data_IF_797469700454
#
_entry.id   IF_797469700454
#
_cell.length_a   1.000
_cell.length_b   1.000
_cell.length_c   1.000
_cell.angle_alpha   90.00
_cell.angle_beta   90.00
_cell.angle_gamma   90.00
#
_symmetry.space_group_name_H-M   'P 1'
#
loop_
_entity.id
_entity.type
_entity.pdbx_description
1 polymer ?
#
# COMPACT_ATOMS: atom_id res chain seq x y z
N UNK A 1 -4.95 -15.52 17.69
CA UNK A 1 -5.54 -15.46 16.22
C UNK A 1 -7.00 -15.95 16.41
N UNK A 2 -8.04 -15.01 16.04
CA UNK A 2 -9.35 -15.90 15.80
C UNK A 2 -9.89 -17.09 15.05
N UNK A 3 -8.88 -16.91 14.43
CA UNK A 3 -9.18 -17.84 12.83
C UNK A 3 -10.62 -17.67 12.23
N UNK A 4 -11.29 -16.50 11.85
CA UNK A 4 -11.47 -15.79 11.40
C UNK A 4 -11.79 -15.48 9.64
N UNK A 5 -10.21 -15.11 9.23
CA UNK A 5 -9.80 -15.14 8.07
C UNK A 5 -8.48 -15.97 7.85
N UNK A 6 -8.54 -16.49 6.67
CA UNK A 6 -7.38 -16.81 5.87
C UNK A 6 -6.33 -16.83 5.48
N UNK A 7 -6.80 -15.37 4.75
CA UNK A 7 -5.78 -14.50 3.92
C UNK A 7 -5.84 -13.12 4.27
N UNK A 8 -5.17 -12.35 3.43
CA UNK A 8 -5.72 -10.74 3.50
C UNK A 8 -5.09 -10.10 2.34
N UNK A 9 -5.05 -9.09 2.22
CA UNK A 9 -4.19 -8.02 0.69
C UNK A 9 -3.52 -6.96 1.87
N UNK A 10 -2.54 -6.94 1.48
CA UNK A 10 -1.88 -5.65 2.62
C UNK A 10 -0.62 -5.74 1.83
N UNK A 11 0.24 -4.13 1.90
CA UNK A 11 1.40 -4.15 1.28
C UNK A 11 2.62 -4.38 1.94
N UNK A 12 3.83 -4.59 1.55
CA UNK A 12 4.84 -5.04 2.91
C UNK A 12 5.18 -4.46 3.74
N UNK A 13 4.70 -2.55 3.90
CA UNK A 13 5.37 -1.75 4.50
C UNK A 13 4.31 -1.84 5.70
N UNK A 14 3.09 -2.45 5.95
CA UNK A 14 2.63 -2.35 7.14
C UNK A 14 3.16 -4.21 8.01
N UNK A 15 3.40 -4.49 7.12
CA UNK A 15 4.04 -6.26 8.04
C UNK A 15 4.36 -6.05 9.45
N UNK A 16 5.74 -5.65 9.46
CA UNK A 16 5.98 -5.52 10.83
C UNK A 16 5.26 -4.84 12.02
N UNK A 17 4.27 -3.94 11.80
CA UNK A 17 3.52 -3.49 12.42
C UNK A 17 2.23 -4.15 13.31
N UNK A 18 1.91 -4.50 12.30
CA UNK A 18 0.66 -5.71 12.58
C UNK A 18 1.27 -7.21 13.01
N UNK A 19 2.65 -7.53 13.02
CA UNK A 19 3.68 -8.12 12.92
C UNK A 19 3.09 -9.77 11.95
N UNK A 20 2.53 -8.95 10.77
CA UNK A 20 1.68 -10.20 9.71
C UNK A 20 2.72 -11.72 9.44
N UNK A 21 4.45 -11.12 9.50
CA UNK A 21 5.65 -12.25 9.22
C UNK A 21 5.35 -13.27 10.05
N UNK A 22 4.99 -12.78 11.59
CA UNK A 22 4.54 -14.23 12.61
C UNK A 22 3.39 -14.74 12.30
N UNK A 23 2.66 -14.60 11.59
CA UNK A 23 1.47 -15.34 11.26
C UNK A 23 0.74 -15.66 10.03
N UNK A 24 1.61 -15.18 9.29
CA UNK A 24 1.28 -15.74 7.87
C UNK A 24 2.60 -16.02 7.27
N UNK A 25 2.75 -17.29 6.64
CA UNK A 25 4.14 -18.11 6.42
C UNK A 25 4.49 -18.17 4.45
N UNK A 26 3.01 -17.55 3.75
CA UNK A 26 2.84 -17.38 2.25
C UNK A 26 2.37 -15.89 2.14
N UNK A 27 3.26 -15.68 1.12
CA UNK A 27 3.16 -14.58 0.55
C UNK A 27 3.33 -14.51 -1.08
N UNK A 28 2.00 -13.93 -1.85
CA UNK A 28 1.89 -13.89 -3.24
C UNK A 28 2.24 -12.38 -3.64
N UNK A 29 3.13 -12.41 -4.51
CA UNK A 29 3.31 -11.01 -5.38
C UNK A 29 3.24 -11.34 -6.98
N UNK A 30 3.20 -10.33 -7.90
CA UNK A 30 3.33 -10.35 -8.82
C UNK A 30 4.11 -10.07 -10.07
N UNK A 31 5.22 -10.26 -11.04
CA UNK A 31 5.81 -10.10 -11.87
C UNK A 31 5.41 -8.66 -12.83
N UNK A 32 6.78 -7.93 -13.17
CA UNK A 32 6.11 -7.14 -14.34
C UNK A 32 6.12 -5.34 -13.54
N UNK A 33 5.48 -4.37 -14.26
CA UNK A 33 5.30 -3.04 -13.92
C UNK A 33 3.85 -2.81 -13.02
N UNK A 34 3.11 -3.77 -12.58
CA UNK A 34 2.17 -3.57 -12.37
C UNK A 34 2.16 -4.69 -11.05
N UNK A 35 1.66 -4.06 -9.36
CA UNK A 35 0.98 -5.07 -8.58
C UNK A 35 -0.35 -5.66 -8.89
N UNK A 36 -0.77 -6.09 -7.67
CA UNK A 36 -2.54 -6.48 -7.95
C UNK A 36 -3.59 -5.40 -8.11
N UNK A 37 -3.07 -4.72 -6.90
CA UNK A 37 -3.97 -3.16 -6.77
C UNK A 37 -3.27 -2.33 -5.42
N UNK A 38 -3.75 -1.05 -5.17
CA UNK A 38 -3.50 -0.22 -4.13
C UNK A 38 -4.38 0.33 -3.81
N UNK A 39 -3.94 1.50 -2.65
CA UNK A 39 -5.37 2.10 -1.65
C UNK A 39 -4.88 3.31 -1.71
N UNK A 40 -5.64 4.26 -2.33
CA UNK A 40 -5.40 5.93 -1.99
C UNK A 40 -5.50 5.91 -0.83
N UNK A 41 -4.48 7.05 0.10
CA UNK A 41 -4.74 7.20 1.30
C UNK A 41 -4.91 8.96 0.80
N UNK A 42 -5.82 9.89 2.19
CA UNK A 42 -5.73 10.75 2.27
C UNK A 42 -5.29 11.81 3.43
N UNK A 43 -4.33 12.56 3.45
CA UNK A 43 -4.01 13.32 4.79
C UNK A 43 -4.79 14.39 4.45
N UNK A 44 -5.85 14.69 5.29
CA UNK A 44 -6.70 15.77 5.29
C UNK A 44 -6.54 16.44 6.61
N UNK A 45 -6.99 17.58 6.48
CA UNK A 45 -7.14 19.24 7.44
C UNK A 45 -7.77 19.97 7.60
N UNK A 46 -8.74 19.48 8.52
CA UNK A 46 -10.35 20.49 9.15
C UNK A 46 -9.93 21.78 8.73
N UNK A 47 -11.34 21.93 7.44
CA UNK A 47 -10.96 23.60 6.89
C UNK A 47 -10.87 24.78 7.53
N UNK A 48 -12.34 24.51 8.49
CA UNK A 48 -12.37 26.09 9.44
C UNK A 48 -10.87 26.05 10.60
N UNK A 49 -10.17 24.94 10.50
CA UNK A 49 -9.06 24.65 11.68
C UNK A 49 -7.83 26.06 10.62
N UNK A 50 -7.47 25.11 9.28
CA UNK A 50 -6.84 25.58 8.70
C UNK A 50 -7.31 27.70 8.27
N UNK A 51 -8.67 27.76 8.08
CA UNK A 51 -8.84 28.79 7.93
C UNK A 51 -8.16 29.99 8.67
N UNK A 52 -8.54 29.25 10.36
CA UNK A 52 -8.25 30.50 11.62
C UNK A 52 -6.74 30.13 11.58
N UNK A 53 -5.57 29.68 10.87
CA UNK A 53 -4.42 29.85 10.89
C UNK A 53 -3.45 31.14 10.45
N UNK A 54 -2.70 31.86 11.09
CA UNK A 54 -2.03 32.78 10.57
C UNK A 54 -1.94 32.44 9.59
N UNK A 55 -1.30 34.08 8.74
CA UNK A 55 -0.82 33.74 6.97
C UNK A 55 0.99 32.80 7.15
N UNK A 56 1.45 32.85 8.07
CA UNK A 56 2.56 32.44 8.10
C UNK A 56 2.59 30.56 8.20
N UNK A 57 1.88 30.55 9.31
CA UNK A 57 1.55 29.00 9.52
C UNK A 57 0.70 28.27 8.39
N UNK A 58 -0.04 28.77 7.61
CA UNK A 58 -1.03 28.67 6.57
C UNK A 58 0.38 28.26 5.33
N UNK A 59 1.65 29.28 5.22
CA UNK A 59 2.62 29.17 3.75
C UNK A 59 3.61 27.72 4.11
N UNK A 60 3.51 27.69 6.07
CA UNK A 60 3.73 26.28 6.25
C UNK A 60 3.16 25.32 5.86
N UNK A 61 1.69 24.85 6.37
CA UNK A 61 1.35 23.78 5.97
C UNK A 61 1.31 23.91 3.82
N UNK A 62 0.93 24.60 3.38
CA UNK A 62 0.96 24.76 1.94
C UNK A 62 2.71 24.27 1.19
N UNK A 63 3.27 24.48 2.23
CA UNK A 63 4.37 24.19 1.77
C UNK A 63 4.92 22.46 1.74
N UNK A 64 4.13 21.80 2.98
CA UNK A 64 4.31 20.77 2.91
C UNK A 64 2.89 19.88 2.76
N UNK A 65 1.96 20.63 1.67
CA UNK A 65 1.35 20.24 0.91
C UNK A 65 1.23 20.18 -0.17
N UNK A 66 0.23 18.94 -1.10
CA UNK A 66 0.04 19.19 -2.55
C UNK A 66 0.67 17.51 -2.66
N UNK A 67 1.14 18.11 -4.48
CA UNK A 67 2.35 17.05 -5.13
C UNK A 67 3.23 16.19 -4.35
N UNK A 68 4.11 17.56 -4.38
CA UNK A 68 5.41 17.28 -4.09
C UNK A 68 5.45 16.08 -1.82
N UNK A 69 4.31 16.66 -1.64
CA UNK A 69 4.16 15.82 -0.33
C UNK A 69 3.60 14.05 -0.58
N UNK A 70 2.82 14.28 -1.32
CA UNK A 70 2.43 13.35 -1.70
C UNK A 70 3.42 12.21 -2.80
N UNK A 71 4.21 12.77 -3.28
CA UNK A 71 5.26 11.94 -3.97
C UNK A 71 6.55 11.71 -2.72
N UNK A 72 6.38 12.59 -1.86
CA UNK A 72 7.43 11.76 -0.29
C UNK A 72 6.75 10.94 -0.11
N UNK A 73 5.51 10.95 0.56
CA UNK A 73 4.61 9.91 1.46
C UNK A 73 4.62 8.54 0.29
N UNK A 74 4.77 8.27 -0.91
CA UNK A 74 4.18 7.50 -2.05
C UNK A 74 5.99 6.59 -1.71
N UNK A 75 7.34 7.13 -1.83
CA UNK A 75 8.37 7.00 -1.35
C UNK A 75 8.70 6.54 -0.57
N UNK A 76 8.40 6.92 0.83
CA UNK A 76 8.34 6.73 1.95
C UNK A 76 7.75 4.99 1.63
N UNK A 77 6.55 5.00 1.59
CA UNK A 77 6.01 3.21 1.38
C UNK A 77 7.06 2.77 0.80
N UNK A 78 7.31 2.88 -0.56
CA UNK A 78 7.80 2.02 -1.70
C UNK A 78 9.48 1.69 -0.83
N UNK A 79 9.79 2.75 -0.04
CA UNK A 79 11.39 1.98 0.83
C UNK A 79 10.87 0.91 2.12
N UNK A 80 9.74 1.69 2.67
CA UNK A 80 8.67 0.39 3.63
C UNK A 80 8.90 -0.90 3.48
N UNK A 81 8.05 -0.73 1.87
CA UNK A 81 8.12 -2.23 1.53
C UNK A 81 9.61 -3.24 1.65
N UNK A 82 10.41 -2.23 1.62
CA UNK A 82 11.51 -3.19 1.39
C UNK A 82 11.96 -3.38 2.80
N UNK A 83 11.94 -2.95 3.53
CA UNK A 83 11.62 -3.27 5.19
C UNK A 83 11.18 -4.31 5.66
N UNK A 84 9.74 -4.22 5.09
CA UNK A 84 8.56 -5.10 5.54
C UNK A 84 8.74 -6.83 4.72
N UNK A 85 9.26 -6.98 3.03
CA UNK A 85 9.87 -7.52 2.87
C UNK A 85 10.82 -8.27 3.47
N UNK A 86 11.58 -8.14 3.63
CA UNK A 86 12.99 -8.36 4.78
C UNK A 86 12.71 -9.31 6.05
N UNK A 87 11.61 -7.95 6.83
CA UNK A 87 11.23 -9.04 8.19
C UNK A 87 10.45 -10.69 7.33
N UNK A 88 9.86 -10.40 6.77
CA UNK A 88 9.03 -11.89 6.16
C UNK A 88 9.98 -12.89 5.56
N UNK A 89 10.94 -12.47 5.07
CA UNK A 89 11.86 -13.17 4.86
C UNK A 89 13.21 -13.49 5.62
N UNK A 90 13.08 -12.70 6.56
CA UNK A 90 14.14 -13.34 7.73
C UNK A 90 13.40 -14.17 8.62
N UNK A 91 12.02 -14.17 8.72
CA UNK A 91 11.40 -14.99 9.51
C UNK A 91 10.65 -16.24 8.81
N UNK A 92 11.51 -16.81 7.62
CA UNK A 92 11.56 -17.83 6.59
C UNK A 92 10.53 -18.04 6.25
N UNK A 93 9.88 -16.67 5.93
CA UNK A 93 8.19 -17.03 4.90
C UNK A 93 8.47 -17.36 3.49
N UNK A 94 7.56 -17.76 3.13
CA UNK A 94 7.57 -18.02 1.35
C UNK A 94 7.14 -16.62 0.59
N UNK A 95 7.97 -16.51 -0.31
CA UNK A 95 7.43 -15.49 -1.07
C UNK A 95 7.27 -16.15 -2.81
N UNK A 96 5.98 -15.95 -3.21
CA UNK A 96 5.96 -16.46 -4.43
C UNK A 96 5.62 -15.45 -5.23
N UNK A 97 6.62 -15.26 -6.14
CA UNK A 97 6.47 -14.35 -7.27
C UNK A 97 5.77 -15.05 -8.55
N UNK A 98 4.57 -14.46 -8.80
CA UNK A 98 3.99 -15.04 -10.03
C UNK A 98 4.78 -14.57 -11.60
N UNK A 99 4.74 -16.42 -12.32
CA UNK A 99 5.17 -16.04 -13.48
C UNK A 99 4.41 -14.46 -14.42
N UNK A 100 4.99 -14.10 -15.38
CA UNK A 100 4.04 -13.41 -16.45
C UNK A 100 2.70 -14.27 -17.05
N UNK A 101 3.12 -14.84 -17.34
CA UNK A 101 1.72 -15.93 -17.48
C UNK A 101 0.46 -16.04 -16.65
N UNK A 102 0.93 -16.44 -15.39
CA UNK A 102 0.02 -16.32 -14.22
C UNK A 102 -0.38 -14.76 -13.73
N UNK A 103 0.48 -13.87 -13.62
CA UNK A 103 0.02 -12.60 -13.49
C UNK A 103 -0.84 -12.12 -14.75
N UNK A 104 -0.96 -12.50 -16.12
CA UNK A 104 -1.87 -12.45 -17.34
C UNK A 104 -2.98 -12.72 -16.74
N UNK A 105 -3.43 -14.18 -16.49
CA UNK A 105 -4.23 -14.85 -15.88
C UNK A 105 -4.98 -14.17 -14.79
N UNK A 106 -4.28 -13.59 -13.69
CA UNK A 106 -5.19 -12.46 -12.69
C UNK A 106 -5.71 -11.50 -13.41
N UNK A 107 -4.95 -10.83 -14.23
CA UNK A 107 -5.14 -9.78 -14.84
C UNK A 107 -6.69 -9.85 -15.77
N UNK A 108 -6.68 -10.89 -16.51
CA UNK A 108 -7.98 -10.97 -16.99
C UNK A 108 -8.70 -11.39 -16.32
N UNK A 109 -8.93 -12.09 -14.85
CA UNK A 109 -9.91 -12.51 -14.07
C UNK A 109 -10.64 -10.93 -13.78
N UNK A 110 -9.46 -9.99 -12.99
CA UNK A 110 -9.90 -8.76 -12.43
C UNK A 110 -10.37 -7.92 -13.54
N UNK A 111 -10.50 -7.96 -15.25
CA UNK A 111 -10.65 -7.17 -16.14
C UNK A 111 -11.85 -6.76 -15.56
N UNK A 112 -12.99 -7.59 -15.55
CA UNK A 112 -14.75 -7.39 -15.04
C UNK A 112 -14.66 -6.07 -13.76
N UNK A 113 -13.66 -5.88 -13.24
CA UNK A 113 -14.01 -4.76 -11.68
C UNK A 113 -13.74 -3.70 -12.31
N UNK A 114 -13.13 -3.02 -13.28
CA UNK A 114 -13.05 -1.60 -14.11
C UNK A 114 -14.14 -1.29 -14.68
N UNK A 115 -14.87 -2.67 -15.60
CA UNK A 115 -15.93 -2.20 -16.31
C UNK A 115 -17.09 -1.75 -15.05
N UNK A 116 -17.45 -2.73 -14.06
CA UNK A 116 -18.28 -2.26 -13.17
C UNK A 116 -18.11 -1.00 -11.96
N UNK A 117 -16.79 -0.56 -12.26
CA UNK A 117 -16.83 0.87 -11.64
C UNK A 117 -17.03 1.94 -12.60
N UNK A 118 -17.02 1.58 -14.10
CA UNK A 118 -17.44 3.19 -14.97
C UNK A 118 -18.90 2.95 -15.03
N UNK A 119 -20.05 1.90 -14.67
CA UNK A 119 -21.08 1.88 -15.22
C UNK A 119 -21.94 2.70 -13.57
#
# INVERSE_FOLDING_TARGET
>A
SKGVIDATTIPWEVVPSVKVQQIVHNHTTFTGPKGLYTQTFCVAMNKARYDKLSPELKKVIDANSGAATAALFGRAMDEGDKTGMAAAQKAGNNIITLNAAETQRWQRAASGVRAAWYA
#
